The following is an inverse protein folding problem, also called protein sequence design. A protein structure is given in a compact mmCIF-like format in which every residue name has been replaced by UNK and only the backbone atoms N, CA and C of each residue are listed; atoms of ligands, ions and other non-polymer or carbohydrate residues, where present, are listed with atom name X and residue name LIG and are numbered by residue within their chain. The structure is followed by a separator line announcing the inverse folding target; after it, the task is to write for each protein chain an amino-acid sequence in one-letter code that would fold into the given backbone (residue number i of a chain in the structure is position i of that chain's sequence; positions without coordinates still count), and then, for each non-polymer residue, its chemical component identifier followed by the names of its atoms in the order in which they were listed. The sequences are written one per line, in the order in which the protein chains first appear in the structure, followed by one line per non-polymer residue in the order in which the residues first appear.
data_IF_847418994687
#
_entry.id   IF_847418994687
#
_cell.length_a   1.000
_cell.length_b   1.000
_cell.length_c   1.000
_cell.angle_alpha   90.00
_cell.angle_beta   90.00
_cell.angle_gamma   90.00
#
_symmetry.space_group_name_H-M   'P 1'
#
loop_
_entity.id
_entity.type
_entity.pdbx_description
1 polymer ?
#
# COMPACT_ATOMS: atom_id res chain seq x y z
N UNK A 1 8.42 11.98 -23.12
CA UNK A 1 7.36 11.15 -22.74
C UNK A 1 6.57 11.98 -21.73
N UNK A 2 5.84 12.44 -21.50
CA UNK A 2 4.95 12.61 -20.23
C UNK A 2 4.59 11.72 -19.37
N UNK A 3 6.16 11.81 -18.30
CA UNK A 3 5.60 10.72 -17.07
C UNK A 3 4.51 11.36 -16.26
N UNK A 4 4.05 9.95 -15.96
CA UNK A 4 2.61 10.03 -15.32
C UNK A 4 2.94 10.01 -13.88
N UNK A 5 1.80 11.56 -13.19
CA UNK A 5 2.63 11.56 -11.72
C UNK A 5 1.93 10.31 -11.10
N UNK A 6 2.95 9.89 -9.81
CA UNK A 6 2.36 8.52 -8.88
C UNK A 6 1.04 8.26 -8.87
N UNK A 7 0.57 9.64 -8.27
CA UNK A 7 -0.99 9.72 -7.80
C UNK A 7 -2.08 9.35 -8.96
N UNK A 8 -1.75 9.27 -10.30
CA UNK A 8 -2.43 9.01 -11.14
C UNK A 8 -2.28 7.29 -11.49
N UNK A 9 -1.36 6.47 -11.02
CA UNK A 9 -1.80 5.06 -11.07
C UNK A 9 -2.72 4.23 -10.66
N UNK A 10 -3.45 3.17 -10.51
CA UNK A 10 -4.02 2.79 -10.01
C UNK A 10 -3.35 1.92 -8.64
N UNK A 11 -4.26 1.61 -7.78
CA UNK A 11 -3.44 0.44 -6.99
C UNK A 11 -2.87 -1.25 -7.91
N UNK A 12 -3.32 -1.26 -8.71
CA UNK A 12 -2.40 -2.70 -9.22
C UNK A 12 -1.83 -2.48 -10.41
N UNK A 13 -2.14 -1.07 -10.69
CA UNK A 13 -0.55 -0.80 -11.80
C UNK A 13 0.67 -0.04 -10.70
N UNK A 14 -0.07 0.68 -9.44
CA UNK A 14 1.62 0.84 -8.53
C UNK A 14 1.89 -0.85 -8.19
N UNK A 15 1.21 -1.48 -8.02
CA UNK A 15 1.64 -3.31 -7.33
C UNK A 15 2.57 -3.71 -8.42
N UNK A 16 2.15 -3.60 -9.82
CA UNK A 16 2.73 -4.66 -10.57
C UNK A 16 4.26 -3.30 -11.17
N UNK A 17 4.18 -1.91 -11.03
CA UNK A 17 5.48 -1.88 -10.73
C UNK A 17 6.89 -2.32 -9.65
N UNK A 18 6.35 -3.40 -8.97
CA UNK A 18 7.14 -4.01 -7.76
C UNK A 18 7.29 -4.97 -8.59
N UNK A 19 8.67 -5.58 -8.00
CA UNK A 19 8.99 -7.11 -8.65
C UNK A 19 7.98 -7.87 -7.50
N UNK A 20 8.36 -9.28 -8.29
CA UNK A 20 7.69 -9.85 -7.01
C UNK A 20 7.44 -10.21 -5.70
N UNK A 21 9.01 -10.39 -5.38
CA UNK A 21 9.89 -10.76 -4.38
C UNK A 21 9.63 -9.38 -3.62
N UNK A 22 9.88 -8.52 -4.64
CA UNK A 22 9.39 -6.59 -3.03
C UNK A 22 8.41 -7.25 -2.80
N UNK A 23 6.81 -7.15 -3.64
CA UNK A 23 5.86 -7.57 -3.28
C UNK A 23 5.64 -8.51 -2.10
N UNK A 24 5.71 -9.64 -2.21
CA UNK A 24 5.59 -10.41 -1.15
C UNK A 24 6.50 -10.46 0.07
N UNK A 25 7.75 -9.32 -0.12
CA UNK A 25 8.47 -9.04 0.88
C UNK A 25 7.75 -7.63 1.81
N UNK A 26 7.04 -6.41 1.08
CA UNK A 26 6.57 -5.81 1.24
C UNK A 26 5.25 -6.49 2.05
N UNK A 27 3.95 -7.15 1.99
CA UNK A 27 3.04 -8.12 2.08
C UNK A 27 3.40 -8.41 3.62
N UNK A 28 4.42 -9.50 4.00
CA UNK A 28 5.41 -9.92 4.72
C UNK A 28 5.68 -8.99 5.97
N UNK A 29 6.58 -7.62 5.57
CA UNK A 29 6.70 -6.35 6.52
C UNK A 29 5.25 -5.70 7.14
N UNK A 30 4.41 -5.66 6.36
CA UNK A 30 3.16 -4.96 7.29
C UNK A 30 2.61 -6.10 7.50
N UNK A 31 2.28 -7.49 7.19
CA UNK A 31 1.61 -8.48 8.36
C UNK A 31 2.43 -8.76 9.53
N UNK A 32 3.75 -8.38 9.60
CA UNK A 32 4.28 -8.37 10.51
C UNK A 32 3.85 -7.23 11.85
N UNK A 33 4.15 -5.80 11.10
CA UNK A 33 4.20 -4.68 11.91
C UNK A 33 2.85 -4.66 12.27
N UNK A 34 1.44 -4.95 11.72
CA UNK A 34 0.12 -4.81 12.64
C UNK A 34 -0.11 -6.08 13.06
N UNK A 35 0.71 -7.05 12.63
CA UNK A 35 0.49 -8.90 13.92
C UNK A 35 0.89 -8.26 15.14
N UNK A 36 1.86 -7.62 15.49
CA UNK A 36 2.66 -7.16 16.61
C UNK A 36 1.95 -6.72 18.11
N UNK A 37 0.91 -5.67 17.33
CA UNK A 37 0.56 -4.72 17.85
C UNK A 37 -1.10 -5.38 18.64
N UNK A 38 -1.26 -6.40 17.45
CA UNK A 38 -2.81 -6.83 17.45
C UNK A 38 -3.66 -5.60 17.09
N UNK A 39 -3.34 -4.93 16.10
CA UNK A 39 -3.54 -3.49 15.20
C UNK A 39 -3.55 -4.21 13.78
N UNK A 40 -3.87 -5.65 13.35
CA UNK A 40 -3.98 -6.43 12.03
C UNK A 40 -5.41 -6.50 11.75
N UNK A 41 -6.22 -5.51 11.55
CA UNK A 41 -7.77 -5.20 11.21
C UNK A 41 -7.53 -3.94 10.41
N UNK A 42 -8.83 -4.88 9.55
CA UNK A 42 -8.94 -3.83 7.90
C UNK A 42 -9.46 -2.54 8.13
N UNK A 43 -9.69 -2.16 9.49
CA UNK A 43 -9.77 -0.41 9.30
C UNK A 43 -8.38 0.42 9.55
N UNK A 44 -7.65 -0.42 10.35
CA UNK A 44 -5.86 0.07 10.53
C UNK A 44 -5.38 0.27 9.71
N UNK A 45 -5.73 -1.17 8.80
CA UNK A 45 -4.89 -0.70 6.91
C UNK A 45 -5.76 0.40 6.50
N UNK A 46 -6.74 0.65 6.63
CA UNK A 46 -7.75 1.57 5.89
C UNK A 46 -7.01 2.92 5.74
N UNK A 47 -6.99 3.23 7.05
CA UNK A 47 -6.20 4.42 7.46
C UNK A 47 -5.04 4.73 7.87
N UNK A 48 -4.70 3.75 7.95
CA UNK A 48 -2.97 4.09 7.80
C UNK A 48 -2.71 4.76 5.69
N UNK A 49 -3.13 3.72 5.21
CA UNK A 49 -3.33 3.48 3.59
C UNK A 49 -3.61 4.59 2.79
N UNK A 50 -4.58 5.83 3.57
CA UNK A 50 -5.34 6.91 3.32
C UNK A 50 -4.32 8.05 3.95
N UNK A 51 -3.46 7.72 4.84
CA UNK A 51 -2.36 9.01 5.19
C UNK A 51 -1.44 8.91 4.59
N UNK A 52 -0.15 8.01 4.24
CA UNK A 52 0.19 7.72 3.04
C UNK A 52 0.13 8.15 1.79
N UNK A 53 -1.13 8.19 1.08
CA UNK A 53 -1.71 8.46 -0.12
C UNK A 53 -1.78 10.05 0.06
N UNK A 54 -2.24 10.79 1.48
CA UNK A 54 -2.56 12.19 1.20
C UNK A 54 -0.65 12.24 1.14
N UNK A 55 0.04 11.91 1.90
CA UNK A 55 1.29 12.48 2.47
C UNK A 55 2.53 12.27 0.98
N UNK A 56 1.76 11.33 0.20
CA UNK A 56 2.19 11.30 -0.89
C UNK A 56 2.80 12.53 -1.71
N UNK A 57 1.22 13.42 -1.82
CA UNK A 57 1.04 14.59 -2.99
C UNK A 57 2.51 15.72 -1.99
N UNK A 58 2.94 15.30 -1.10
CA UNK A 58 3.59 16.80 -0.44
C UNK A 58 5.34 15.66 -0.36
N UNK A 59 5.48 15.16 -1.22
CA UNK A 59 6.79 14.38 -1.31
C UNK A 59 8.00 14.21 -2.79
N UNK A 60 8.68 14.13 -2.71
CA UNK A 60 9.60 13.99 -3.85
C UNK A 60 8.72 12.46 -4.92
N UNK A 61 8.68 12.47 -6.03
CA UNK A 61 8.33 11.59 -7.15
C UNK A 61 8.62 10.27 -6.80
N UNK A 62 9.90 10.11 -6.44
CA UNK A 62 10.29 8.51 -6.21
C UNK A 62 9.68 8.43 -4.50
N UNK A 63 9.60 9.38 -3.48
CA UNK A 63 9.46 8.71 -1.97
C UNK A 63 7.53 9.47 -2.48
N UNK A 64 7.02 9.71 -3.05
CA UNK A 64 5.93 9.72 -3.21
C UNK A 64 5.47 7.84 -4.22
N UNK A 65 5.82 7.50 -5.08
CA UNK A 65 5.91 6.41 -5.58
C UNK A 65 5.90 5.20 -4.49
N UNK A 66 6.52 5.08 -3.70
CA UNK A 66 6.81 4.32 -2.52
C UNK A 66 5.87 4.22 -1.30
N UNK A 67 5.24 5.37 -1.39
CA UNK A 67 4.43 5.48 -0.47
C UNK A 67 2.90 5.40 -0.66
N UNK A 68 2.42 5.52 -2.16
CA UNK A 68 1.43 5.49 -2.89
C UNK A 68 1.55 3.59 -3.58
N UNK A 69 2.51 2.92 -3.50
CA UNK A 69 2.84 1.12 -3.42
C UNK A 69 2.28 0.77 -1.73
N UNK A 70 2.88 1.64 -1.06
CA UNK A 70 3.07 1.30 0.20
C UNK A 70 1.32 0.70 0.89
N UNK A 71 0.34 2.47 0.77
CA UNK A 71 -1.11 2.30 0.26
C UNK A 71 -1.69 1.19 -0.55
N UNK A 72 -1.44 0.80 -1.50
CA UNK A 72 -1.78 -0.04 -2.00
C UNK A 72 -2.09 -1.12 -1.62
N UNK A 73 -0.76 -1.66 -1.40
CA UNK A 73 -0.09 -3.02 -0.85
C UNK A 73 -1.21 -3.06 0.77
N UNK A 74 -1.12 -2.38 1.47
CA UNK A 74 -2.17 -2.14 2.51
C UNK A 74 -4.16 -2.02 2.23
N UNK A 75 -4.15 -1.27 1.29
CA UNK A 75 -5.73 -1.56 0.52
C UNK A 75 -6.32 -3.15 0.39
N UNK A 76 -4.85 -3.99 -0.35
CA UNK A 76 -5.23 -5.12 -1.02
C UNK A 76 -5.33 -5.93 0.41
N UNK A 77 -4.34 -5.91 1.24
CA UNK A 77 -4.32 -6.93 2.25
C UNK A 77 -5.65 -6.89 3.14
N UNK A 78 -6.10 -5.60 3.42
CA UNK A 78 -7.31 -5.36 4.46
C UNK A 78 -8.74 -5.90 3.07
N UNK A 79 -8.85 -5.46 1.95
CA UNK A 79 -9.46 -6.59 1.05
C UNK A 79 -9.50 -7.80 1.16
N UNK A 80 -8.18 -8.60 0.92
CA UNK A 80 -8.26 -9.76 1.25
C UNK A 80 -8.49 -10.23 2.87
N UNK A 81 -8.56 -9.76 3.91
CA UNK A 81 -8.92 -9.97 4.88
C UNK A 81 -10.36 -9.82 4.76
N UNK A 82 -11.15 -9.23 4.72
CA UNK A 82 -12.40 -8.85 4.38
C UNK A 82 -13.19 -10.07 3.67
N UNK A 83 -12.77 -10.19 2.60
CA UNK A 83 -13.01 -11.55 1.85
C UNK A 83 -12.80 -13.15 2.58
N UNK A 84 -11.81 -12.92 3.56
CA UNK A 84 -12.01 -14.31 4.22
C UNK A 84 -13.14 -14.49 4.71
N UNK A 85 -13.73 -13.06 5.68
CA UNK A 85 -14.50 -12.66 6.69
C UNK A 85 -15.57 -13.67 6.04
N UNK A 86 -15.97 -13.39 4.62
CA UNK A 86 -17.59 -13.63 4.04
C UNK A 86 -18.10 -14.93 3.49
#
# INVERSE_FOLDING_TARGET
MTQIAPEDYSDEELLAMLKPVQLAELDRQIGEMFSAEGVDRIEALFAMANVYSMRAAERDETSALAMLQLAAAMRRRAQAMADARS
#
